data_IF_737506465905
#
_entry.id   IF_737506465905
#
_cell.length_a   1.000
_cell.length_b   1.000
_cell.length_c   1.000
_cell.angle_alpha   90.00
_cell.angle_beta   90.00
_cell.angle_gamma   90.00
#
_symmetry.space_group_name_H-M   'P 1'
#
loop_
_entity.id
_entity.type
_entity.pdbx_description
1 polymer ?
#
# COMPACT_ATOMS: atom_id res chain seq x y z
N UNK A 1 -5.86 -2.13 10.14
CA UNK A 1 -6.62 -0.53 9.23
C UNK A 1 -5.58 -0.22 8.20
N UNK A 2 -5.81 -0.21 6.97
CA UNK A 2 -5.08 0.38 5.81
C UNK A 2 -4.53 1.43 5.70
N UNK A 3 -5.61 2.65 6.37
CA UNK A 3 -4.79 3.83 6.26
C UNK A 3 -3.71 4.05 7.68
N UNK A 4 -3.86 3.20 8.46
CA UNK A 4 -2.85 3.31 9.52
C UNK A 4 -1.14 2.64 9.03
N UNK A 5 -1.53 1.47 8.26
CA UNK A 5 -0.25 0.95 7.32
C UNK A 5 0.41 1.47 6.49
N UNK A 6 -0.88 2.64 6.01
CA UNK A 6 -0.13 3.33 4.74
C UNK A 6 0.66 4.46 5.42
N UNK A 7 -0.17 5.22 6.54
CA UNK A 7 0.94 6.07 7.35
C UNK A 7 1.98 5.28 7.99
N UNK A 8 1.88 3.83 8.58
CA UNK A 8 3.05 3.63 9.05
C UNK A 8 4.75 3.71 7.89
N UNK A 9 3.88 2.94 6.74
CA UNK A 9 5.04 2.88 5.59
C UNK A 9 5.45 4.42 5.17
N UNK A 10 4.67 5.34 4.97
CA UNK A 10 4.66 6.94 5.04
C UNK A 10 5.92 7.36 5.87
N UNK A 11 5.73 7.06 7.13
CA UNK A 11 6.63 7.73 8.54
C UNK A 11 7.86 7.01 8.17
N UNK A 12 8.01 5.58 7.90
CA UNK A 12 9.45 5.08 7.94
C UNK A 12 10.24 5.12 7.31
N UNK A 13 9.39 5.47 5.39
CA UNK A 13 10.51 6.21 4.69
C UNK A 13 10.60 7.48 4.69
N UNK A 14 10.28 8.55 5.49
CA UNK A 14 10.44 9.85 5.66
C UNK A 14 11.61 9.64 7.08
N UNK A 15 11.85 8.65 7.48
CA UNK A 15 13.02 8.83 8.85
C UNK A 15 13.81 8.02 8.51
N UNK A 16 13.65 7.61 7.25
CA UNK A 16 14.96 6.36 6.81
C UNK A 16 15.71 6.85 5.22
N UNK A 17 14.49 7.50 4.52
CA UNK A 17 14.59 7.53 3.19
C UNK A 17 15.13 5.95 2.30
N UNK A 18 14.35 5.00 2.81
CA UNK A 18 14.99 3.96 2.51
C UNK A 18 13.83 2.91 2.72
N UNK A 19 13.08 1.43 1.69
CA UNK A 19 12.49 0.82 2.44
C UNK A 19 12.71 -0.37 3.27
N UNK A 20 12.20 -1.26 3.90
CA UNK A 20 12.75 -2.26 4.72
C UNK A 20 12.53 -3.80 3.76
N UNK A 21 13.48 -4.57 3.75
CA UNK A 21 13.13 -6.09 3.67
C UNK A 21 12.35 -6.86 4.63
N UNK A 22 12.04 -6.45 5.70
CA UNK A 22 11.16 -6.52 6.86
C UNK A 22 9.96 -5.62 6.86
N UNK A 23 8.41 -6.45 7.11
CA UNK A 23 7.87 -5.62 6.61
C UNK A 23 7.14 -5.26 8.67
N UNK A 24 7.78 -5.49 9.25
CA UNK A 24 7.51 -5.52 10.31
C UNK A 24 8.05 -4.08 10.86
N UNK A 25 9.61 -3.59 10.25
CA UNK A 25 10.14 -2.69 10.48
C UNK A 25 9.36 -1.18 9.60
N UNK A 26 8.62 -1.41 8.93
CA UNK A 26 7.44 -0.57 8.61
C UNK A 26 6.29 -0.41 9.13
N UNK A 27 5.74 -1.30 9.03
CA UNK A 27 4.20 -1.75 10.29
C UNK A 27 4.10 -2.91 10.84
N UNK A 28 3.51 -2.99 12.14
CA UNK A 28 3.11 -3.72 13.05
C UNK A 28 1.83 -4.13 12.52
N UNK A 29 1.01 -4.07 11.39
CA UNK A 29 0.22 -4.65 10.81
C UNK A 29 0.46 -6.12 10.41
N UNK A 30 -0.18 -6.90 11.05
CA UNK A 30 0.13 -8.66 11.03
C UNK A 30 -1.05 -8.61 9.11
N UNK A 31 -1.57 -8.46 8.35
CA UNK A 31 -2.05 -8.28 7.11
C UNK A 31 -1.64 -7.73 6.18
N UNK A 32 0.00 -7.63 6.16
CA UNK A 32 0.73 -6.43 5.14
C UNK A 32 1.90 -8.17 5.12
N UNK A 33 2.30 -8.18 3.63
CA UNK A 33 3.04 -8.77 3.41
C UNK A 33 3.83 -8.08 2.29
N UNK A 34 5.54 -8.86 1.98
CA UNK A 34 6.06 -8.18 1.08
C UNK A 34 6.26 -9.11 -0.02
N UNK A 35 5.30 -8.96 -1.17
CA UNK A 35 5.35 -9.18 -2.70
C UNK A 35 6.76 -9.26 -3.11
N UNK A 36 7.56 -7.83 -2.99
CA UNK A 36 8.17 -7.78 -3.67
C UNK A 36 9.20 -6.31 -3.04
N UNK A 37 10.02 -6.19 -3.00
CA UNK A 37 10.93 -4.96 -2.46
C UNK A 37 12.93 -4.76 -2.84
N UNK A 38 12.56 -3.33 -3.24
CA UNK A 38 14.18 -3.10 -3.01
C UNK A 38 14.04 -1.69 -1.99
N UNK A 39 15.29 -1.73 -1.62
CA UNK A 39 15.70 -1.18 -0.50
C UNK A 39 15.31 0.41 -0.80
N UNK A 40 15.73 1.13 -2.31
CA UNK A 40 15.87 2.31 -2.72
C UNK A 40 14.57 2.63 -3.48
N UNK A 41 14.20 1.19 -4.28
CA UNK A 41 13.51 1.60 -5.97
C UNK A 41 11.72 1.37 -5.34
N UNK A 42 11.62 0.96 -3.94
CA UNK A 42 10.44 0.58 -3.57
C UNK A 42 9.49 -1.03 -4.32
N UNK A 43 8.45 -1.26 -4.63
CA UNK A 43 7.77 -2.29 -4.83
C UNK A 43 6.44 -2.71 -4.43
N UNK A 44 6.13 -3.54 -4.19
CA UNK A 44 4.61 -4.02 -3.95
C UNK A 44 4.39 -4.68 -2.56
N UNK A 45 3.85 -4.33 -1.63
CA UNK A 45 3.35 -4.82 -0.42
C UNK A 45 1.57 -5.45 -0.99
N UNK A 46 1.62 -6.33 -0.02
CA UNK A 46 0.17 -6.94 -0.09
C UNK A 46 -0.59 -7.13 1.14
N UNK A 47 -2.16 -6.08 1.37
CA UNK A 47 -2.53 -5.65 2.41
C UNK A 47 -3.91 -7.12 2.30
N UNK A 48 -3.73 -8.03 3.28
CA UNK A 48 -5.05 -9.13 3.49
C UNK A 48 -6.31 -8.72 4.45
N UNK A 49 -6.96 -9.44 3.68
CA UNK A 49 -7.99 -9.25 4.51
C UNK A 49 -8.97 -11.24 4.04
N UNK A 50 -9.00 -11.37 5.65
CA UNK A 50 -9.42 -13.28 5.49
C UNK A 50 -8.54 -14.31 4.80
N UNK A 51 -7.29 -13.55 5.38
CA UNK A 51 -6.13 -14.25 4.75
C UNK A 51 -5.60 -14.54 3.07
N UNK A 52 -6.35 -13.59 2.64
CA UNK A 52 -6.34 -13.14 0.72
C UNK A 52 -5.96 -11.83 0.61
N UNK A 53 -4.90 -11.41 -0.28
CA UNK A 53 -4.43 -10.52 -0.63
C UNK A 53 -5.80 -9.95 -1.49
N UNK A 54 -6.16 -8.56 -0.81
CA UNK A 54 -7.00 -7.48 -1.31
C UNK A 54 -6.76 -6.60 -1.73
N UNK A 55 -5.37 -5.90 -1.24
CA UNK A 55 -5.09 -4.70 -2.29
C UNK A 55 -3.43 -4.67 -2.27
N UNK A 56 -3.06 -4.28 -3.07
CA UNK A 56 -1.80 -3.96 -3.48
C UNK A 56 -1.16 -2.75 -2.94
N UNK A 57 -0.07 -2.32 -2.50
CA UNK A 57 0.23 -1.31 -1.84
C UNK A 57 1.66 -1.18 -2.88
N UNK A 58 1.77 -0.15 -4.04
CA UNK A 58 2.72 -0.20 -4.85
C UNK A 58 3.38 1.44 -4.54
N UNK A 59 4.80 1.04 -3.99
CA UNK A 59 5.66 1.92 -3.85
C UNK A 59 7.19 1.82 -5.07
N UNK A 60 6.81 3.57 -5.58
CA UNK A 60 7.67 3.25 -6.65
C UNK A 60 8.04 5.27 -7.08
N UNK A 61 8.66 5.42 -8.08
CA UNK A 61 8.95 6.73 -8.37
C UNK A 61 7.68 7.24 -9.30
N UNK A 62 7.67 8.45 -9.07
CA UNK A 62 5.95 9.27 -9.60
C UNK A 62 6.59 10.85 -9.62
N UNK A 63 7.11 10.96 -11.02
CA UNK A 63 7.14 12.41 -11.06
C UNK A 63 8.33 12.58 -10.60
N UNK A 64 9.95 11.73 -10.24
CA UNK A 64 11.10 11.67 -9.69
C UNK A 64 11.36 11.82 -8.34
N UNK A 65 10.07 11.90 -7.70
CA UNK A 65 9.33 11.90 -5.90
C UNK A 65 9.51 10.40 -5.82
N UNK A 66 9.69 9.85 -4.40
CA UNK A 66 9.09 8.46 -4.01
C UNK A 66 8.23 8.70 -3.99
N UNK A 67 7.04 7.66 -4.33
CA UNK A 67 5.24 7.73 -4.04
C UNK A 67 4.62 6.53 -3.68
N UNK A 68 3.46 6.62 -3.28
CA UNK A 68 2.49 5.48 -2.58
C UNK A 68 1.18 5.80 -3.55
N UNK A 69 0.80 4.39 -4.24
CA UNK A 69 -0.34 4.61 -4.71
C UNK A 69 -0.94 2.77 -4.13
N UNK A 70 -2.40 2.58 -3.82
CA UNK A 70 -2.91 1.24 -3.69
C UNK A 70 -3.92 0.99 -4.84
N UNK A 71 -4.29 0.23 -4.88
CA UNK A 71 -5.41 -0.76 -6.07
C UNK A 71 -5.66 -2.04 -5.22
N UNK A 72 -7.53 -2.10 -5.75
CA UNK A 72 -7.77 -3.82 -5.35
C UNK A 72 -7.70 -4.81 -6.05
N UNK A 73 -7.07 -5.72 -5.52
CA UNK A 73 -6.94 -6.97 -6.76
C UNK A 73 -8.17 -7.58 -6.31
N UNK A 74 -8.72 -7.52 -7.47
CA UNK A 74 -9.83 -8.51 -7.81
C UNK A 74 -9.33 -10.23 -7.92
N UNK A 75 -10.63 -10.73 -6.27
CA UNK A 75 -10.42 -12.19 -5.96
C UNK A 75 -12.04 -12.27 -5.87
N UNK A 76 -11.94 -13.65 -5.45
CA UNK A 76 -13.05 -14.29 -5.36
C UNK A 76 -13.54 -14.37 -3.98
N UNK A 77 -12.66 -14.36 -3.13
CA UNK A 77 -13.09 -13.15 -1.98
C UNK A 77 -14.07 -12.31 -1.53
N UNK A 78 -15.54 -12.59 -0.91
CA UNK A 78 -16.59 -11.77 -0.87
C UNK A 78 -16.00 -10.42 -0.18
N UNK A 79 -15.21 -10.54 1.05
CA UNK A 79 -14.92 -9.59 2.10
C UNK A 79 -13.92 -8.69 1.37
N UNK A 80 -12.86 -9.00 0.44
CA UNK A 80 -11.82 -8.44 -0.75
C UNK A 80 -12.98 -7.47 -1.54
N UNK A 81 -13.73 -8.17 -2.03
CA UNK A 81 -14.70 -7.13 -3.05
C UNK A 81 -14.82 -6.78 -2.25
N UNK A 82 -16.00 -6.60 -1.40
CA UNK A 82 -16.86 -5.97 -0.04
C UNK A 82 -16.11 -4.24 -0.03
N UNK A 83 -14.70 -4.22 0.36
CA UNK A 83 -14.06 -4.23 1.24
C UNK A 83 -13.36 -2.79 -0.07
N UNK A 84 -12.95 -3.43 -1.45
CA UNK A 84 -12.29 -2.65 -2.92
C UNK A 84 -13.28 -1.59 -3.19
N UNK A 85 -14.72 -2.27 -3.22
CA UNK A 85 -15.98 -1.43 -3.72
C UNK A 85 -16.18 -0.03 -2.72
N UNK A 86 -15.86 -0.52 -1.66
CA UNK A 86 -16.22 0.49 -0.72
C UNK A 86 -15.75 1.75 -0.86
N UNK A 87 -16.67 2.78 -0.37
CA UNK A 87 -16.52 4.61 -0.67
C UNK A 87 -15.44 4.63 -0.34
N UNK A 88 -15.04 4.59 0.82
CA UNK A 88 -13.71 4.76 1.48
C UNK A 88 -12.32 4.36 0.78
N UNK A 89 -12.34 2.70 0.43
CA UNK A 89 -10.98 2.31 -0.09
C UNK A 89 -11.13 3.32 -1.08
N UNK A 90 -12.04 3.54 -2.13
CA UNK A 90 -12.08 4.42 -3.35
C UNK A 90 -11.96 5.55 -3.57
N UNK A 91 -11.72 6.31 -2.46
CA UNK A 91 -11.76 8.00 -2.17
C UNK A 91 -10.02 7.54 -1.35
N UNK A 92 -9.85 6.79 -0.97
CA UNK A 92 -7.92 6.40 -0.65
C UNK A 92 -7.33 5.50 -2.05
N UNK A 93 -7.94 5.44 -3.07
CA UNK A 93 -6.79 4.67 -4.18
C UNK A 93 -7.14 5.24 -5.59
N UNK A 94 -8.38 5.76 -5.21
CA UNK A 94 -8.67 7.04 -6.95
C UNK A 94 -8.58 8.44 -6.95
N UNK A 95 -8.20 8.89 -8.08
CA UNK A 95 -9.06 10.32 -7.81
C UNK A 95 -9.91 9.97 -9.40
N UNK A 96 -10.88 11.21 -9.76
CA UNK A 96 -11.76 11.24 -10.93
C UNK A 96 -11.03 10.57 -12.03
N UNK A 97 -9.66 10.51 -12.25
CA UNK A 97 -9.39 10.51 -14.11
C UNK A 97 -7.93 8.98 -13.78
N UNK A 98 -7.48 8.99 -12.72
CA UNK A 98 -6.50 8.19 -12.63
C UNK A 98 -6.34 7.39 -10.70
N UNK A 99 -5.26 6.75 -10.12
CA UNK A 99 -4.96 6.62 -9.27
C UNK A 99 -4.16 7.54 -8.36
N UNK A 100 -4.59 7.70 -6.91
CA UNK A 100 -4.09 8.57 -5.93
C UNK A 100 -2.86 8.53 -5.88
N UNK A 101 -1.97 9.50 -6.13
CA UNK A 101 -0.70 9.54 -5.57
C UNK A 101 -0.14 10.22 -4.13
N UNK A 102 0.46 9.01 -2.82
CA UNK A 102 0.43 9.82 -2.09
C UNK A 102 2.38 9.93 -1.96
N UNK A 103 2.89 11.12 -2.04
CA UNK A 103 4.52 11.32 -2.27
C UNK A 103 4.75 10.82 -0.46
N UNK A 104 6.09 10.55 -0.51
CA UNK A 104 6.54 10.02 0.69
C UNK A 104 7.63 11.28 1.05
N UNK A 105 7.80 12.11 0.54
CA UNK A 105 9.16 13.14 0.95
C UNK A 105 8.39 14.23 1.20
#
# INVERSE_FOLDING_TARGET
>A
NLKNTMQDIMIYYKLRYSFSKDVKDMSKNKNLDILNIDEKDGGTLLYKINNQACVGIELTRHDSRMAMKIYGIENLDKECKLFIQSPSFKDLSYTKKDFKWYYLE
#
